data_IF_963277577751
#
_entry.id   IF_963277577751
#
_cell.length_a   1.000
_cell.length_b   1.000
_cell.length_c   1.000
_cell.angle_alpha   90.00
_cell.angle_beta   90.00
_cell.angle_gamma   90.00
#
_symmetry.space_group_name_H-M   'P 1'
#
loop_
_entity.id
_entity.type
_entity.pdbx_description
1 polymer ?
#
# COMPACT_ATOMS: atom_id res chain seq x y z
N UNK A 1 -43.15 -54.17 26.26
CA UNK A 1 -42.58 -54.28 25.08
C UNK A 1 -41.89 -52.27 25.22
N UNK A 2 -40.81 -52.62 25.99
CA UNK A 2 -40.08 -51.44 26.03
C UNK A 2 -39.55 -50.33 25.08
N UNK A 3 -39.93 -49.41 24.94
CA UNK A 3 -39.35 -48.20 23.57
C UNK A 3 -38.56 -47.29 24.49
N UNK A 4 -37.74 -47.34 24.30
CA UNK A 4 -36.33 -46.11 24.64
C UNK A 4 -35.29 -46.59 23.66
N UNK A 5 -35.80 -45.68 22.58
CA UNK A 5 -33.75 -45.87 21.45
C UNK A 5 -33.92 -44.21 20.71
N UNK A 6 -33.39 -43.19 21.06
CA UNK A 6 -32.41 -42.71 20.50
C UNK A 6 -33.30 -41.33 19.98
N UNK A 7 -33.25 -39.97 20.65
CA UNK A 7 -33.35 -38.56 20.11
C UNK A 7 -32.22 -38.29 21.19
N UNK A 8 -30.87 -38.36 20.87
CA UNK A 8 -29.78 -37.49 20.91
C UNK A 8 -28.67 -37.35 19.84
N UNK A 9 -28.54 -37.04 19.03
CA UNK A 9 -27.36 -36.70 18.17
C UNK A 9 -27.44 -35.62 17.17
N UNK A 10 -28.04 -34.43 17.51
CA UNK A 10 -27.89 -33.49 16.41
C UNK A 10 -27.50 -32.18 17.14
N UNK A 11 -27.00 -31.63 18.22
CA UNK A 11 -26.14 -30.77 18.77
C UNK A 11 -24.63 -30.68 18.81
N UNK A 12 -23.96 -30.81 17.40
CA UNK A 12 -22.53 -30.93 17.79
C UNK A 12 -22.33 -30.31 16.10
N UNK A 13 -22.15 -28.96 16.02
CA UNK A 13 -21.06 -28.41 15.02
C UNK A 13 -21.85 -26.83 14.85
N UNK A 14 -21.70 -26.23 16.23
CA UNK A 14 -21.80 -25.00 15.98
C UNK A 14 -20.70 -24.54 16.69
N UNK A 15 -19.38 -24.93 16.14
CA UNK A 15 -18.16 -24.15 15.87
C UNK A 15 -18.10 -22.93 15.34
N UNK A 16 -18.19 -21.96 16.30
CA UNK A 16 -18.39 -20.60 15.71
C UNK A 16 -16.83 -20.61 14.95
N UNK A 17 -16.92 -20.42 13.34
CA UNK A 17 -15.84 -19.62 12.99
C UNK A 17 -15.02 -18.23 13.56
N UNK A 18 -14.07 -18.34 14.39
CA UNK A 18 -13.29 -17.65 14.41
C UNK A 18 -12.42 -17.14 13.23
N UNK A 19 -13.37 -16.59 12.38
CA UNK A 19 -12.80 -15.94 11.62
C UNK A 19 -12.22 -14.75 11.72
N UNK A 20 -10.88 -15.10 11.59
CA UNK A 20 -10.11 -14.22 11.78
C UNK A 20 -9.99 -13.07 11.33
N UNK A 21 -10.70 -11.97 11.75
CA UNK A 21 -10.45 -11.17 10.94
C UNK A 21 -9.16 -10.19 10.73
N UNK A 22 -8.15 -10.70 9.97
CA UNK A 22 -7.17 -10.38 9.65
C UNK A 22 -6.93 -8.60 9.67
N UNK A 23 -6.25 -8.04 10.83
CA UNK A 23 -6.02 -6.64 11.18
C UNK A 23 -5.12 -6.40 9.79
N UNK A 24 -5.35 -4.94 9.83
CA UNK A 24 -4.88 -4.40 8.82
C UNK A 24 -3.88 -3.84 9.10
N UNK A 25 -3.09 -3.91 7.86
CA UNK A 25 -1.72 -4.16 8.16
C UNK A 25 -1.02 -2.59 7.51
N UNK A 26 -0.79 -2.17 8.31
CA UNK A 26 -0.15 -0.09 8.28
C UNK A 26 1.43 -0.44 7.30
N UNK A 27 0.55 0.84 6.64
CA UNK A 27 1.63 0.64 5.21
C UNK A 27 2.75 2.17 5.92
N UNK A 28 2.53 2.45 6.40
CA UNK A 28 3.70 3.47 7.35
C UNK A 28 4.14 3.14 8.63
N UNK A 29 5.17 3.41 9.15
CA UNK A 29 5.92 3.06 9.76
C UNK A 29 6.95 3.89 9.72
N UNK A 30 7.66 4.40 11.18
CA UNK A 30 8.98 5.32 10.75
C UNK A 30 10.29 3.88 10.48
N UNK A 31 10.84 4.75 9.60
CA UNK A 31 12.12 3.66 8.87
C UNK A 31 11.67 3.23 7.42
N UNK A 32 10.15 3.37 7.64
CA UNK A 32 9.66 2.27 6.11
C UNK A 32 10.81 3.22 5.09
N UNK A 33 11.23 1.93 4.06
CA UNK A 33 11.61 2.23 2.99
C UNK A 33 11.38 1.74 1.96
N UNK A 34 10.93 2.27 0.60
CA UNK A 34 10.54 1.95 -0.79
C UNK A 34 12.13 2.36 -1.28
N UNK A 35 12.69 1.36 -1.95
CA UNK A 35 14.04 0.93 -2.95
C UNK A 35 13.32 1.54 -4.27
N UNK A 36 14.09 2.43 -4.86
CA UNK A 36 14.01 2.88 -6.30
C UNK A 36 14.85 2.68 -7.21
N UNK A 37 14.98 2.35 -8.30
CA UNK A 37 15.73 1.42 -9.30
C UNK A 37 15.64 2.10 -10.38
N UNK A 38 16.53 3.09 -11.14
CA UNK A 38 16.37 3.72 -12.33
C UNK A 38 17.08 3.53 -13.09
N UNK A 39 17.37 3.10 -14.40
CA UNK A 39 18.02 3.18 -15.06
C UNK A 39 18.04 4.83 -16.15
N UNK A 40 19.36 5.03 -15.99
CA UNK A 40 19.56 6.55 -16.66
C UNK A 40 20.30 6.32 -17.81
N UNK A 41 20.19 5.13 -18.85
CA UNK A 41 21.41 4.65 -19.91
C UNK A 41 22.39 4.12 -19.62
N UNK A 42 22.87 3.98 -20.77
CA UNK A 42 24.90 3.34 -21.45
C UNK A 42 24.91 1.97 -19.88
N UNK A 43 24.20 1.90 -19.25
CA UNK A 43 24.18 0.37 -18.55
C UNK A 43 24.29 0.89 -16.95
N UNK A 44 23.85 2.62 -16.65
CA UNK A 44 24.24 2.93 -15.09
C UNK A 44 22.41 2.65 -14.36
N UNK A 45 22.48 2.49 -13.64
CA UNK A 45 21.82 2.21 -12.59
C UNK A 45 21.75 3.44 -11.18
N UNK A 46 20.75 4.36 -11.02
CA UNK A 46 21.07 4.95 -9.68
C UNK A 46 19.80 3.99 -8.93
N UNK A 47 20.28 3.76 -7.85
CA UNK A 47 19.50 3.15 -6.56
C UNK A 47 19.37 4.60 -5.69
N UNK A 48 17.83 5.14 -4.98
CA UNK A 48 17.35 6.14 -4.45
C UNK A 48 16.40 5.01 -3.69
N UNK A 49 15.92 5.49 -2.45
CA UNK A 49 14.73 4.96 -1.64
C UNK A 49 14.45 6.67 -1.36
N UNK A 50 13.21 5.99 -1.20
CA UNK A 50 12.08 6.89 -0.07
C UNK A 50 12.42 6.34 1.26
N UNK A 51 12.12 7.20 2.36
CA UNK A 51 12.60 6.70 3.68
C UNK A 51 11.30 7.52 4.66
N UNK A 52 10.58 7.29 5.69
CA UNK A 52 9.74 7.87 6.69
C UNK A 52 10.39 8.28 7.40
N UNK A 53 10.15 9.43 8.13
CA UNK A 53 11.09 10.06 9.65
C UNK A 53 9.98 10.40 10.05
N UNK A 54 10.60 10.93 11.46
CA UNK A 54 9.81 11.06 12.31
C UNK A 54 8.48 11.87 12.12
N UNK A 55 7.23 11.38 13.03
CA UNK A 55 5.78 11.76 13.08
C UNK A 55 6.30 13.61 13.52
N UNK A 56 5.37 14.38 12.55
CA UNK A 56 4.60 15.70 12.41
C UNK A 56 3.35 15.99 12.52
N UNK A 57 3.14 17.14 13.27
CA UNK A 57 1.65 17.30 13.48
C UNK A 57 1.11 18.34 12.56
N UNK A 58 0.03 18.33 11.23
CA UNK A 58 0.07 19.60 10.50
C UNK A 58 -1.32 19.42 10.63
N UNK A 59 -2.09 20.51 10.51
CA UNK A 59 -3.49 20.86 10.61
C UNK A 59 -4.56 19.55 11.61
N UNK A 60 -3.75 19.42 12.91
CA UNK A 60 -4.44 18.57 13.78
C UNK A 60 -4.20 16.96 13.02
N UNK A 61 -3.58 16.39 12.16
CA UNK A 61 -3.37 15.43 11.88
C UNK A 61 -2.29 14.94 11.95
N UNK A 62 -1.68 13.38 12.21
CA UNK A 62 -0.21 13.09 12.42
C UNK A 62 0.48 12.62 10.74
N UNK A 63 1.31 13.11 10.38
CA UNK A 63 1.87 12.43 9.19
C UNK A 63 3.24 11.99 9.35
N UNK A 64 4.39 10.99 8.91
CA UNK A 64 5.08 10.87 9.14
C UNK A 64 5.79 11.94 7.84
N UNK A 65 6.95 11.84 7.85
CA UNK A 65 7.98 13.28 6.83
C UNK A 65 8.23 12.16 6.09
N UNK A 66 8.25 12.34 5.16
CA UNK A 66 8.71 11.63 3.51
C UNK A 66 10.30 11.88 2.92
N UNK A 67 10.99 11.58 3.12
CA UNK A 67 12.95 11.94 2.34
C UNK A 67 12.92 11.08 1.44
N UNK A 68 13.43 11.85 0.43
CA UNK A 68 13.83 10.97 -0.90
C UNK A 68 15.75 11.09 -0.29
N UNK A 69 16.23 10.00 -0.73
CA UNK A 69 17.66 9.08 -0.67
C UNK A 69 18.35 8.84 -1.93
N UNK A 70 19.38 9.89 -1.80
CA UNK A 70 20.55 9.37 -2.54
C UNK A 70 21.84 8.96 -2.59
N UNK A 71 22.44 7.58 -2.60
CA UNK A 71 23.73 7.37 -2.58
C UNK A 71 24.72 7.48 -3.00
N UNK A 72 24.21 8.03 -4.10
CA UNK A 72 25.83 8.68 -5.25
C UNK A 72 27.04 8.58 -4.81
N UNK A 73 27.50 8.81 -3.17
CA UNK A 73 28.72 9.59 -2.83
C UNK A 73 28.51 9.40 -1.52
N UNK A 74 28.24 8.59 -0.67
CA UNK A 74 28.64 8.09 1.03
C UNK A 74 28.27 9.45 1.66
N UNK A 75 27.22 10.52 1.07
CA UNK A 75 27.13 11.29 1.52
C UNK A 75 25.65 11.38 2.02
N UNK A 76 24.91 10.69 2.96
CA UNK A 76 23.37 10.70 3.19
C UNK A 76 22.69 12.04 2.91
N UNK A 77 22.51 12.64 1.84
CA UNK A 77 21.33 13.82 1.99
C UNK A 77 20.02 13.66 1.98
N UNK A 78 19.44 13.39 2.72
CA UNK A 78 18.09 13.16 2.88
C UNK A 78 17.44 14.43 1.95
N UNK A 79 16.67 14.10 1.09
CA UNK A 79 15.64 15.34 0.32
C UNK A 79 14.51 15.44 1.08
N UNK A 80 13.54 16.37 1.46
CA UNK A 80 12.76 16.15 2.15
C UNK A 80 11.74 16.75 0.84
N UNK A 81 10.47 15.04 0.67
CA UNK A 81 9.72 15.12 -0.87
C UNK A 81 8.82 15.70 0.16
N UNK A 82 7.40 15.72 0.73
CA UNK A 82 6.68 15.68 1.69
C UNK A 82 6.22 14.91 2.88
N UNK A 83 4.79 15.00 3.34
CA UNK A 83 4.62 14.07 4.18
C UNK A 83 3.43 13.19 3.89
N UNK A 84 3.34 12.43 4.45
CA UNK A 84 2.60 10.92 4.06
C UNK A 84 1.93 10.26 5.59
N UNK A 85 0.27 10.42 5.32
CA UNK A 85 -0.56 10.15 6.40
C UNK A 85 -1.36 8.86 5.97
N UNK A 86 -1.51 7.97 7.16
CA UNK A 86 -2.53 6.46 6.78
C UNK A 86 -3.45 7.15 7.76
N UNK A 87 -4.74 6.95 7.10
CA UNK A 87 -6.38 6.81 8.05
C UNK A 87 -6.67 5.44 8.21
N UNK A 88 -6.30 4.36 9.17
CA UNK A 88 -6.31 3.42 9.32
C UNK A 88 -7.97 2.47 9.51
N UNK A 89 -8.51 3.82 9.64
CA UNK A 89 -10.21 3.47 9.67
C UNK A 89 -10.96 3.24 8.54
N UNK A 90 -10.35 4.59 7.78
CA UNK A 90 -10.50 4.26 6.41
C UNK A 90 -9.66 3.28 5.41
N UNK A 91 -8.38 2.99 6.06
CA UNK A 91 -7.46 1.95 5.00
C UNK A 91 -7.17 2.81 3.78
N UNK A 92 -6.63 4.16 4.50
CA UNK A 92 -6.05 5.13 2.89
C UNK A 92 -5.07 5.53 3.17
N UNK A 93 -4.16 6.25 2.25
CA UNK A 93 -2.93 6.79 2.57
C UNK A 93 -2.78 8.40 1.36
N UNK A 94 -2.30 8.98 2.49
CA UNK A 94 -2.57 10.38 1.81
C UNK A 94 -0.99 11.12 1.91
N UNK A 95 -0.79 11.97 0.68
CA UNK A 95 0.14 12.68 0.59
C UNK A 95 -0.38 14.09 0.60
N UNK A 96 0.60 14.82 1.27
CA UNK A 96 1.02 16.18 1.87
C UNK A 96 1.98 17.42 1.14
N UNK A 97 2.00 17.79 -0.39
CA UNK A 97 2.85 18.84 -0.50
C UNK A 97 3.41 19.26 0.34
N UNK A 98 4.85 19.91 0.25
CA UNK A 98 5.75 21.02 0.52
C UNK A 98 4.56 22.08 0.43
N UNK A 99 4.59 22.56 -0.52
CA UNK A 99 4.49 24.10 -0.62
C UNK A 99 2.32 23.87 -1.11
N UNK A 100 1.80 22.72 -0.80
CA UNK A 100 0.46 22.64 -1.10
C UNK A 100 -0.15 22.27 0.24
N UNK A 101 -1.12 22.65 0.71
CA UNK A 101 -1.63 22.09 2.03
C UNK A 101 -3.06 20.83 2.12
N UNK A 102 -3.27 20.76 0.58
CA UNK A 102 -4.03 19.89 0.07
C UNK A 102 -3.62 18.32 0.13
N UNK A 103 -4.36 17.54 1.07
CA UNK A 103 -3.42 16.23 0.63
C UNK A 103 -4.40 15.46 -0.67
N UNK A 104 -3.55 14.63 -1.08
CA UNK A 104 -3.47 14.18 -2.32
C UNK A 104 -3.85 12.48 -1.96
N UNK A 105 -4.82 11.33 -2.04
CA UNK A 105 -5.30 10.10 -1.86
C UNK A 105 -3.98 9.41 -2.99
N UNK A 106 -3.22 8.47 -2.15
CA UNK A 106 -2.28 7.90 -3.37
C UNK A 106 -2.62 6.25 -2.92
N UNK A 107 -2.89 5.78 -1.94
CA UNK A 107 -3.39 4.85 -1.94
C UNK A 107 -4.90 4.68 -1.11
N UNK A 108 -5.68 3.47 -1.98
CA UNK A 108 -7.04 3.25 -1.12
C UNK A 108 -7.14 1.47 -0.89
N UNK A 109 -7.29 0.99 -0.26
CA UNK A 109 -6.98 -0.28 0.08
C UNK A 109 -8.38 -0.70 0.66
N UNK A 110 -9.80 -0.44 -0.06
CA UNK A 110 -10.92 -0.14 0.05
C UNK A 110 -11.60 -0.62 -1.01
N UNK A 111 -10.65 -0.51 -2.42
CA UNK A 111 -11.19 -0.38 -3.45
C UNK A 111 -11.39 -2.12 -3.91
N UNK A 112 -12.10 -2.45 -4.74
CA UNK A 112 -12.89 -3.90 -5.29
C UNK A 112 -13.03 -3.57 -6.58
N UNK A 113 -13.39 -4.62 -7.13
CA UNK A 113 -13.24 -5.05 -8.53
C UNK A 113 -14.32 -3.97 -9.86
N UNK A 114 -13.66 -3.02 -10.48
CA UNK A 114 -14.79 -2.82 -10.80
C UNK A 114 -14.73 -1.34 -10.77
N UNK A 115 -13.97 -0.76 -9.63
CA UNK A 115 -13.75 0.43 -8.57
C UNK A 115 -12.77 0.90 -9.96
N UNK A 116 -12.62 2.52 -9.63
CA UNK A 116 -11.39 3.03 -10.66
C UNK A 116 -10.37 3.81 -9.43
N UNK A 117 -8.99 3.86 -9.80
CA UNK A 117 -8.64 5.10 -9.08
C UNK A 117 -7.93 5.81 -10.11
N UNK A 118 -7.23 6.80 -9.43
CA UNK A 118 -6.67 7.64 -10.28
C UNK A 118 -5.12 7.98 -9.62
N UNK A 119 -3.82 7.49 -10.25
CA UNK A 119 -2.68 7.61 -10.35
C UNK A 119 -2.22 8.88 -10.22
N UNK A 120 -1.74 9.81 -9.47
CA UNK A 120 -0.85 11.03 -9.60
C UNK A 120 -0.48 11.55 -11.40
N UNK A 121 0.38 10.11 -11.29
CA UNK A 121 1.04 9.93 -12.79
C UNK A 121 0.77 9.27 -14.16
N UNK A 122 -0.69 9.39 -13.73
CA UNK A 122 -1.03 8.71 -14.87
C UNK A 122 -2.32 9.40 -15.31
N UNK A 123 -2.81 9.77 -16.91
CA UNK A 123 -3.80 10.74 -17.48
C UNK A 123 -4.64 10.19 -17.26
N UNK A 124 -4.88 9.23 -16.65
CA UNK A 124 -6.42 8.65 -16.78
C UNK A 124 -6.47 7.58 -15.43
N UNK A 125 -7.71 7.07 -15.39
CA UNK A 125 -8.16 6.23 -14.20
C UNK A 125 -7.67 4.93 -14.51
N UNK A 126 -6.97 3.97 -13.88
CA UNK A 126 -6.80 2.77 -13.96
C UNK A 126 -7.94 1.97 -12.94
N UNK A 127 -8.82 1.18 -14.00
CA UNK A 127 -9.65 -0.13 -13.36
C UNK A 127 -9.19 -0.92 -12.66
N UNK A 128 -9.61 -1.25 -11.08
CA UNK A 128 -9.34 -2.90 -10.36
C UNK A 128 -10.01 -3.37 -11.12
N UNK A 129 -9.09 -4.81 -11.98
CA UNK A 129 -9.37 -5.91 -12.76
C UNK A 129 -9.11 -7.23 -11.74
N UNK A 130 -8.43 -7.07 -10.73
CA UNK A 130 -8.32 -8.23 -9.66
C UNK A 130 -7.74 -7.76 -8.44
N UNK A 131 -8.98 -8.98 -7.26
CA UNK A 131 -8.31 -8.50 -5.89
C UNK A 131 -8.37 -10.04 -4.98
N UNK A 132 -6.91 -10.52 -4.90
CA UNK A 132 -6.64 -11.03 -4.31
C UNK A 132 -6.01 -11.43 -3.13
N UNK A 133 -5.46 -12.31 -2.25
CA UNK A 133 -4.13 -12.37 -1.20
C UNK A 133 -3.14 -12.83 -1.49
N UNK A 134 -1.82 -11.98 -1.27
CA UNK A 134 -0.60 -12.79 -1.71
C UNK A 134 0.00 -13.22 -0.14
N UNK A 135 0.88 -14.04 0.17
CA UNK A 135 1.49 -14.45 1.21
C UNK A 135 3.09 -14.16 1.28
N UNK A 136 3.55 -13.14 2.09
CA UNK A 136 4.90 -11.75 1.70
C UNK A 136 5.01 -11.47 3.20
N UNK A 137 6.49 -11.51 3.68
CA UNK A 137 7.08 -11.67 4.34
C UNK A 137 6.18 -12.20 6.02
N UNK A 138 5.81 -13.79 5.91
CA UNK A 138 5.31 -14.57 7.27
C UNK A 138 3.50 -13.87 7.14
N UNK A 139 3.03 -12.99 6.06
CA UNK A 139 1.27 -12.35 6.35
C UNK A 139 1.11 -12.84 5.41
N UNK A 140 -0.06 -13.16 5.45
CA UNK A 140 -0.97 -13.23 4.37
C UNK A 140 -1.62 -11.21 4.03
N UNK A 141 -1.58 -10.93 2.81
CA UNK A 141 -1.85 -9.30 2.13
C UNK A 141 -2.75 -8.69 1.15
N UNK A 142 -4.00 -8.51 1.62
CA UNK A 142 -4.71 -7.77 0.61
C UNK A 142 -4.26 -7.42 -0.76
N UNK A 143 -4.14 -8.08 -1.99
CA UNK A 143 -3.68 -7.24 -3.10
C UNK A 143 -4.91 -6.46 -4.25
N UNK A 144 -4.18 -5.61 -4.71
CA UNK A 144 -5.70 -5.46 -5.58
C UNK A 144 -4.49 -4.63 -6.87
N UNK A 145 -4.96 -5.53 -7.76
CA UNK A 145 -4.55 -5.07 -8.98
C UNK A 145 -5.20 -4.35 -10.16
N UNK A 146 -4.72 -3.53 -10.52
CA UNK A 146 -5.26 -2.57 -11.94
C UNK A 146 -4.86 -2.88 -12.80
N UNK A 147 -5.40 -2.51 -14.32
CA UNK A 147 -5.06 -2.71 -15.69
C UNK A 147 -3.96 -2.10 -15.82
N UNK A 148 -3.93 -2.61 -16.90
CA UNK A 148 -1.94 -2.29 -17.08
C UNK A 148 -2.05 -1.75 -18.52
N UNK A 149 -0.98 -0.79 -18.74
CA UNK A 149 -0.98 0.05 -19.76
C UNK A 149 -0.10 -0.56 -20.76
N UNK A 150 -0.85 -0.94 -21.75
CA UNK A 150 -0.13 -1.57 -23.27
C UNK A 150 1.24 -3.02 -23.00
N UNK A 151 1.40 -3.22 -24.02
CA UNK A 151 2.24 -4.30 -24.21
C UNK A 151 3.71 -4.40 -23.39
N UNK A 152 3.94 -5.03 -22.34
CA UNK A 152 5.06 -5.15 -20.94
C UNK A 152 5.01 -4.13 -20.16
N UNK A 153 4.42 -3.36 -19.40
CA UNK A 153 4.17 -3.16 -18.33
C UNK A 153 3.45 -3.46 -17.37
N UNK A 154 4.31 -4.13 -16.10
CA UNK A 154 3.82 -4.66 -15.05
C UNK A 154 2.17 -4.21 -14.11
N UNK A 155 1.11 -4.97 -14.07
CA UNK A 155 0.20 -4.22 -13.33
C UNK A 155 0.18 -3.62 -12.26
N UNK A 156 0.15 -2.40 -12.29
CA UNK A 156 0.22 -1.94 -11.16
C UNK A 156 -0.96 -2.32 -10.00
N UNK A 157 0.06 -2.02 -9.17
CA UNK A 157 -0.83 -3.11 -7.58
C UNK A 157 -0.73 -2.36 -6.41
N UNK A 158 -1.99 -2.17 -5.45
CA UNK A 158 -1.30 -1.96 -4.09
C UNK A 158 -1.43 -3.10 -3.33
N UNK A 159 -0.43 -3.36 -2.31
CA UNK A 159 -0.42 -4.47 -1.42
C UNK A 159 -0.09 -3.65 -0.01
N UNK A 160 -1.79 -4.32 0.93
CA UNK A 160 -1.12 -4.06 1.98
C UNK A 160 -0.40 -3.82 2.80
N UNK A 161 0.01 -2.93 3.85
CA UNK A 161 1.19 -3.12 4.46
C UNK A 161 2.65 -2.35 3.65
N UNK A 162 2.59 -2.44 2.48
CA UNK A 162 3.67 -2.46 1.82
C UNK A 162 3.39 -1.05 0.44
N UNK A 163 1.57 -0.55 -0.03
CA UNK A 163 1.80 0.43 -0.37
C UNK A 163 1.86 -0.26 -2.38
N UNK A 164 2.13 0.69 -2.85
CA UNK A 164 2.37 0.27 -4.45
C UNK A 164 3.17 -0.68 -4.73
N UNK A 165 3.08 -1.99 -5.22
CA UNK A 165 3.82 -2.84 -5.41
C UNK A 165 4.38 -2.97 -6.36
N UNK A 166 4.58 -2.17 -7.87
CA UNK A 166 5.31 -1.47 -8.61
C UNK A 166 6.61 -0.79 -8.24
N UNK A 167 6.55 0.25 -7.20
CA UNK A 167 7.65 0.90 -6.75
C UNK A 167 7.47 1.56 -5.53
N UNK A 168 6.39 1.59 -4.55
CA UNK A 168 6.39 2.23 -3.17
C UNK A 168 5.28 3.44 -3.62
N UNK A 169 5.55 4.16 -2.81
CA UNK A 169 5.24 5.94 -2.72
C UNK A 169 5.70 6.76 -4.23
N UNK A 170 5.28 6.46 -5.56
CA UNK A 170 6.13 7.19 -6.55
C UNK A 170 5.34 8.01 -6.91
N UNK A 171 5.86 9.44 -6.50
CA UNK A 171 5.70 10.71 -6.99
C UNK A 171 7.35 10.89 -7.88
N UNK A 172 6.64 11.32 -8.85
CA UNK A 172 7.78 11.60 -9.90
C UNK A 172 8.39 10.67 -10.98
N UNK A 173 7.82 10.54 -12.23
CA UNK A 173 8.70 10.19 -13.37
C UNK A 173 7.32 11.47 -14.16
N UNK A 174 7.83 12.95 -14.42
CA UNK A 174 7.62 13.72 -14.99
C UNK A 174 9.28 14.39 -15.88
N UNK A 175 9.14 14.06 -17.46
CA UNK A 175 10.19 14.37 -17.89
C UNK A 175 11.69 13.91 -17.74
#
# INVERSE_FOLDING_TARGET
>A
MKIYTIIYALSLLLIPFLGTTQTYEHTLKEEKKWDISQSIGMGVTIHNYYVTTCDTSINSKNYFRLDEVFPLNSQYNPVLIGFVREDTAAQKVYFLDTNDLSEELIIDYTLSVGDSFNFVNYSSYLDVVHVDTLYLNGKFRKTIHFEGYGQGIPYPRFVEGMGNGFWGVNRNYNA
#
